data_IF_372434186719
#
_entry.id   IF_372434186719
#
_cell.length_a   1.000
_cell.length_b   1.000
_cell.length_c   1.000
_cell.angle_alpha   90.00
_cell.angle_beta   90.00
_cell.angle_gamma   90.00
#
_symmetry.space_group_name_H-M   'P 1'
#
loop_
_entity.id
_entity.type
_entity.pdbx_description
1 polymer ?
#
# COMPACT_ATOMS: atom_id res chain seq x y z
N UNK A 1 -56.82 30.87 34.70
CA UNK A 1 -57.01 32.03 34.76
C UNK A 1 -56.47 33.15 34.43
N UNK A 2 -57.56 33.61 32.97
CA UNK A 2 -57.22 34.84 32.42
C UNK A 2 -55.96 34.91 31.77
N UNK A 3 -55.63 34.89 30.27
CA UNK A 3 -55.38 35.77 28.86
C UNK A 3 -54.85 36.84 28.65
N UNK A 4 -54.25 37.24 28.15
CA UNK A 4 -53.89 38.67 26.93
C UNK A 4 -52.57 38.61 26.83
N UNK A 5 -51.84 37.81 25.82
CA UNK A 5 -51.41 38.87 24.75
C UNK A 5 -51.09 40.34 25.12
N UNK A 6 -50.29 40.92 23.75
CA UNK A 6 -49.83 40.34 22.53
C UNK A 6 -49.30 42.13 22.24
N UNK A 7 -47.79 41.80 21.65
CA UNK A 7 -47.47 42.91 20.55
C UNK A 7 -47.39 44.68 21.16
N UNK A 8 -46.16 45.12 20.95
CA UNK A 8 -45.46 46.08 20.30
C UNK A 8 -44.36 46.46 20.05
N UNK A 9 -43.87 46.21 18.49
CA UNK A 9 -42.51 47.15 17.49
C UNK A 9 -42.74 48.21 18.03
N UNK A 10 -41.26 48.61 18.38
CA UNK A 10 -41.18 50.29 17.62
C UNK A 10 -40.03 49.78 18.17
N UNK A 11 -38.36 50.31 17.04
CA UNK A 11 -38.08 50.52 16.12
C UNK A 11 -37.91 52.47 16.44
N UNK A 12 -36.38 52.90 16.19
CA UNK A 12 -36.16 54.05 16.24
C UNK A 12 -35.60 54.55 17.14
N UNK A 13 -34.13 55.43 17.04
CA UNK A 13 -32.57 55.38 16.41
C UNK A 13 -32.00 56.01 17.24
N UNK A 14 -30.93 55.49 16.27
CA UNK A 14 -29.18 56.81 16.57
C UNK A 14 -29.46 57.59 17.31
N UNK A 15 -27.85 57.64 17.82
CA UNK A 15 -26.97 58.51 18.25
C UNK A 15 -25.73 58.28 18.59
N UNK A 16 -24.53 58.80 17.83
CA UNK A 16 -22.98 58.72 17.79
C UNK A 16 -23.01 59.74 19.07
N UNK A 17 -21.93 60.05 19.53
CA UNK A 17 -21.42 60.89 20.64
C UNK A 17 -20.32 60.19 20.84
N UNK A 18 -18.66 60.41 20.47
CA UNK A 18 -17.31 60.21 20.97
C UNK A 18 -17.30 61.26 22.29
N UNK A 19 -16.61 60.45 23.24
CA UNK A 19 -15.76 61.35 24.22
C UNK A 19 -14.54 60.37 24.56
N UNK A 20 -13.61 60.92 24.59
CA UNK A 20 -12.20 60.23 25.49
C UNK A 20 -11.88 60.26 26.92
N UNK A 21 -11.23 59.18 26.95
CA UNK A 21 -10.93 59.46 28.88
C UNK A 21 -9.33 57.82 28.65
N UNK A 22 -8.36 58.99 28.41
CA UNK A 22 -7.01 57.73 28.86
C UNK A 22 -6.56 57.78 30.12
N UNK A 23 -6.77 56.05 30.24
CA UNK A 23 -6.00 55.08 31.63
C UNK A 23 -5.07 54.33 30.87
N UNK A 24 -3.84 54.19 31.81
CA UNK A 24 -2.94 53.54 31.79
C UNK A 24 -2.82 52.14 30.95
N UNK A 25 -1.59 51.97 30.24
CA UNK A 25 -1.17 50.85 30.38
C UNK A 25 -1.38 49.61 30.77
N UNK A 26 -1.44 48.30 30.10
CA UNK A 26 -0.76 47.27 29.80
C UNK A 26 -0.58 46.60 28.02
N UNK A 27 0.53 46.65 27.57
CA UNK A 27 0.59 45.63 26.52
C UNK A 27 1.28 44.61 26.96
N UNK A 28 1.14 43.29 25.81
CA UNK A 28 1.65 43.73 24.79
C UNK A 28 1.39 41.98 23.71
N UNK A 29 1.86 42.65 22.68
CA UNK A 29 2.04 41.97 21.34
C UNK A 29 0.62 41.27 20.15
N UNK A 30 0.35 42.52 19.32
CA UNK A 30 0.19 41.96 17.81
C UNK A 30 1.44 41.27 17.23
N UNK A 31 1.35 39.84 17.27
CA UNK A 31 2.73 39.09 16.91
C UNK A 31 1.97 38.78 15.59
N UNK A 32 1.53 39.07 14.32
CA UNK A 32 1.74 38.61 13.29
C UNK A 32 2.86 38.21 12.49
N UNK A 33 2.92 37.38 12.86
CA UNK A 33 4.46 36.39 11.88
C UNK A 33 3.68 35.48 11.13
N UNK A 34 3.77 36.64 9.80
CA UNK A 34 3.90 36.13 8.47
C UNK A 34 5.62 35.40 8.47
N UNK A 35 5.36 34.23 8.74
CA UNK A 35 6.50 32.98 8.38
C UNK A 35 6.92 33.00 6.96
N UNK A 36 7.96 34.32 6.70
CA UNK A 36 8.73 34.19 5.96
C UNK A 36 9.38 32.60 5.68
N UNK A 37 8.65 31.77 5.24
CA UNK A 37 9.75 30.58 5.37
C UNK A 37 10.43 30.94 4.13
N UNK A 38 11.60 31.27 4.09
CA UNK A 38 12.59 31.62 3.20
C UNK A 38 13.33 30.33 3.00
N UNK A 39 12.34 29.16 2.20
CA UNK A 39 12.89 28.08 1.83
C UNK A 39 14.48 28.28 0.50
N UNK A 40 15.41 28.23 1.69
CA UNK A 40 16.56 28.16 0.78
C UNK A 40 16.47 26.42 0.35
N UNK A 41 16.24 26.69 -1.11
CA UNK A 41 16.19 25.54 -2.33
C UNK A 41 17.92 24.65 -1.85
N UNK A 42 17.87 23.97 -1.11
CA UNK A 42 19.39 23.34 -0.96
C UNK A 42 19.56 22.77 -2.36
N UNK A 43 20.83 23.31 -2.92
CA UNK A 43 21.10 22.51 -4.45
C UNK A 43 20.70 20.60 -4.21
N UNK A 44 20.11 20.15 -5.33
CA UNK A 44 20.08 19.00 -5.72
C UNK A 44 21.29 18.25 -6.16
N UNK A 45 21.84 17.13 -5.80
CA UNK A 45 23.01 16.77 -6.80
C UNK A 45 22.81 14.97 -6.75
N UNK A 46 23.44 14.64 -7.32
CA UNK A 46 23.36 12.95 -7.86
C UNK A 46 21.78 12.53 -8.50
N UNK A 47 21.26 13.22 -9.37
CA UNK A 47 19.92 12.60 -9.93
C UNK A 47 19.50 12.11 -9.92
N UNK A 48 20.93 11.55 -10.95
CA UNK A 48 21.01 9.60 -11.66
C UNK A 48 20.66 8.80 -10.70
N UNK A 49 20.92 8.54 -9.20
CA UNK A 49 20.25 7.80 -8.28
C UNK A 49 19.34 8.22 -7.79
N UNK A 50 18.31 8.75 -8.98
CA UNK A 50 17.15 9.21 -8.16
C UNK A 50 16.41 7.79 -8.87
N UNK A 51 15.17 7.39 -8.49
CA UNK A 51 13.92 5.91 -8.39
C UNK A 51 14.22 4.91 -7.56
N UNK A 52 13.43 3.93 -7.98
CA UNK A 52 12.34 2.98 -7.32
C UNK A 52 13.91 1.59 -7.16
N UNK A 53 14.39 1.60 -6.20
CA UNK A 53 15.10 -0.24 -6.23
C UNK A 53 14.30 -1.26 -5.67
N UNK A 54 14.16 -1.99 -6.74
CA UNK A 54 13.27 -3.06 -5.90
C UNK A 54 13.97 -4.22 -6.15
N UNK A 55 13.35 -4.96 -4.97
CA UNK A 55 14.37 -6.82 -5.15
C UNK A 55 13.72 -7.17 -4.07
N UNK A 56 15.03 -8.05 -3.68
CA UNK A 56 14.44 -9.16 -2.70
C UNK A 56 15.26 -8.19 -0.99
N UNK A 57 14.56 -9.04 0.20
CA UNK A 57 14.22 -8.54 1.20
C UNK A 57 14.21 -10.10 2.41
N UNK A 58 15.53 -10.68 2.04
CA UNK A 58 15.78 -11.88 2.69
C UNK A 58 16.16 -11.84 4.35
N UNK A 59 15.68 -12.78 5.03
CA UNK A 59 16.46 -12.78 6.60
C UNK A 59 16.19 -14.23 6.96
N UNK A 60 16.65 -14.54 8.12
CA UNK A 60 16.35 -15.64 8.56
C UNK A 60 15.21 -15.23 9.69
N UNK A 61 14.83 -16.35 10.16
CA UNK A 61 13.68 -16.43 11.38
C UNK A 61 13.54 -17.89 11.85
N UNK A 62 12.86 -18.13 12.88
CA UNK A 62 12.36 -19.35 13.47
C UNK A 62 11.37 -19.61 13.02
N UNK A 63 11.16 -20.64 12.11
CA UNK A 63 9.54 -20.99 11.67
C UNK A 63 9.16 -22.24 12.58
N UNK A 64 7.74 -22.19 13.14
CA UNK A 64 7.62 -23.00 13.75
C UNK A 64 6.73 -23.41 12.89
N UNK A 65 6.98 -24.88 12.49
CA UNK A 65 5.49 -25.70 11.75
C UNK A 65 4.30 -26.23 12.50
N UNK A 66 3.20 -26.50 11.94
CA UNK A 66 2.14 -27.15 12.79
C UNK A 66 2.46 -28.24 13.34
N UNK A 67 3.21 -29.22 12.42
CA UNK A 67 3.59 -30.73 13.43
C UNK A 67 5.18 -30.54 13.37
N UNK A 68 5.87 -30.16 14.39
CA UNK A 68 7.40 -30.41 14.69
C UNK A 68 7.82 -29.53 15.27
N UNK A 69 9.62 -29.58 15.42
CA UNK A 69 9.94 -28.46 16.12
C UNK A 69 10.32 -27.39 15.62
N UNK A 70 10.61 -25.68 16.39
CA UNK A 70 10.94 -24.88 15.27
C UNK A 70 12.45 -25.41 14.76
N UNK A 71 12.90 -24.61 13.36
CA UNK A 71 13.66 -24.59 12.39
C UNK A 71 14.49 -23.38 12.26
N UNK A 72 15.23 -22.67 12.03
CA UNK A 72 15.93 -21.68 11.59
C UNK A 72 15.62 -21.69 9.69
N UNK A 73 14.79 -21.01 8.90
CA UNK A 73 14.51 -21.06 7.68
C UNK A 73 14.84 -19.15 7.33
N UNK A 74 14.60 -19.43 6.17
CA UNK A 74 15.33 -18.31 5.00
C UNK A 74 13.33 -17.28 4.81
N UNK A 75 13.05 -16.16 5.27
CA UNK A 75 11.92 -15.76 4.64
C UNK A 75 12.47 -14.65 3.48
N UNK A 76 11.69 -15.12 2.28
CA UNK A 76 11.93 -14.11 1.01
C UNK A 76 10.60 -13.30 1.02
N UNK A 77 11.42 -12.02 0.95
CA UNK A 77 10.26 -10.97 0.74
C UNK A 77 10.60 -9.52 -0.12
N UNK A 78 9.73 -9.28 -0.80
CA UNK A 78 10.10 -7.85 -1.82
C UNK A 78 10.04 -6.67 -1.29
N UNK A 79 11.06 -5.52 -1.48
CA UNK A 79 11.11 -4.16 -1.10
C UNK A 79 11.71 -3.34 -2.00
N UNK A 80 10.86 -2.06 -2.05
CA UNK A 80 10.95 -1.09 -2.33
C UNK A 80 11.77 -0.29 -2.22
N UNK A 81 12.93 0.61 -2.32
CA UNK A 81 13.83 1.63 -1.97
C UNK A 81 13.75 2.83 -2.74
N UNK A 82 12.54 3.52 -2.80
CA UNK A 82 12.27 5.07 -3.54
C UNK A 82 13.01 6.38 -2.97
N UNK A 83 14.66 6.55 -3.83
CA UNK A 83 15.26 7.70 -3.68
C UNK A 83 14.74 8.94 -4.54
N UNK A 84 13.99 9.72 -3.15
CA UNK A 84 13.40 10.62 -4.10
C UNK A 84 14.52 12.21 -4.37
N UNK A 85 15.12 12.60 -3.29
CA UNK A 85 16.19 13.84 -3.22
C UNK A 85 17.42 13.61 -2.48
N UNK A 86 18.71 14.06 -3.13
CA UNK A 86 19.83 13.94 -2.50
C UNK A 86 20.24 15.28 -2.75
N UNK A 87 20.85 15.80 -1.64
CA UNK A 87 21.37 16.57 -1.05
C UNK A 87 22.98 16.68 -0.52
N UNK A 88 24.05 17.94 -0.45
CA UNK A 88 25.13 17.52 -0.04
C UNK A 88 25.03 16.83 1.46
N UNK A 89 24.26 16.88 2.05
CA UNK A 89 24.47 16.24 3.52
C UNK A 89 22.97 15.35 4.03
N UNK A 90 22.05 14.96 2.98
CA UNK A 90 21.41 14.62 2.94
C UNK A 90 20.45 14.03 2.28
N UNK A 91 20.26 12.25 2.05
CA UNK A 91 19.35 11.48 0.94
C UNK A 91 17.82 11.63 1.93
N UNK A 92 16.50 11.74 1.26
CA UNK A 92 15.38 11.95 1.51
C UNK A 92 14.74 10.61 0.84
N UNK A 93 13.97 10.03 0.98
CA UNK A 93 13.36 8.68 0.25
C UNK A 93 12.08 7.75 1.58
N UNK A 94 11.99 6.89 1.03
CA UNK A 94 11.12 5.89 1.54
C UNK A 94 11.08 4.76 0.83
N UNK A 95 10.99 3.51 1.92
CA UNK A 95 11.23 2.04 1.89
C UNK A 95 9.63 1.91 1.70
N UNK A 96 9.53 1.27 0.88
CA UNK A 96 7.51 -0.06 0.76
C UNK A 96 7.80 -1.51 0.91
N UNK A 97 7.29 -2.24 2.30
CA UNK A 97 7.41 -3.24 2.75
C UNK A 97 5.98 -3.86 3.08
N UNK A 98 5.53 -5.31 2.44
CA UNK A 98 4.54 -5.50 2.82
C UNK A 98 3.22 -4.23 2.04
N UNK A 99 3.06 -3.48 1.34
CA UNK A 99 2.20 -2.09 1.41
C UNK A 99 2.50 -0.95 2.07
N UNK A 100 2.92 -1.15 2.89
CA UNK A 100 3.73 -0.09 3.97
C UNK A 100 4.66 0.47 3.80
N UNK A 101 4.23 1.88 3.65
CA UNK A 101 5.50 3.02 3.25
C UNK A 101 6.05 3.87 4.69
N UNK A 102 7.53 3.38 4.74
CA UNK A 102 8.13 4.37 5.49
C UNK A 102 8.65 5.55 5.01
N UNK A 103 9.14 7.02 5.58
CA UNK A 103 9.99 7.84 5.28
C UNK A 103 11.32 7.32 5.26
N UNK A 104 12.27 7.45 5.05
CA UNK A 104 13.65 7.59 5.32
C UNK A 104 14.24 8.80 5.22
N UNK A 105 15.50 8.89 6.04
CA UNK A 105 16.77 9.95 6.06
C UNK A 105 18.19 9.70 6.22
N UNK A 106 18.81 9.81 5.08
CA UNK A 106 20.20 9.16 5.07
C UNK A 106 21.11 10.19 4.76
N UNK A 107 22.52 9.22 4.72
CA UNK A 107 23.45 10.03 3.68
C UNK A 107 24.43 9.52 3.10
N UNK A 108 24.56 10.07 2.07
CA UNK A 108 25.58 9.48 0.71
C UNK A 108 27.35 9.79 0.94
N UNK A 109 27.77 8.65 0.77
CA UNK A 109 28.94 8.37 1.00
C UNK A 109 29.79 8.26 -0.77
N UNK A 110 30.38 9.15 -1.12
CA UNK A 110 30.72 9.45 -2.35
C UNK A 110 31.82 8.68 -2.67
N UNK A 111 32.88 8.68 -1.51
CA UNK A 111 34.13 7.48 -1.64
C UNK A 111 33.75 5.93 -1.99
N UNK A 112 33.03 5.35 -1.02
CA UNK A 112 32.37 4.08 -1.05
C UNK A 112 31.13 3.70 -1.68
N UNK A 113 30.63 4.61 -2.73
CA UNK A 113 29.44 4.28 -3.29
C UNK A 113 28.33 3.89 -2.31
N UNK A 114 28.11 4.22 -0.96
CA UNK A 114 27.52 3.47 -0.28
C UNK A 114 26.21 4.72 0.81
N UNK A 115 24.95 4.13 1.14
CA UNK A 115 23.82 5.01 1.42
C UNK A 115 23.91 4.44 2.82
N UNK A 116 23.81 5.49 4.03
CA UNK A 116 23.39 5.05 5.16
C UNK A 116 21.74 5.69 5.95
N UNK A 117 20.58 4.51 5.46
CA UNK A 117 19.43 5.42 5.44
C UNK A 117 18.52 5.40 6.87
N UNK A 118 18.18 5.71 7.82
CA UNK A 118 17.21 5.81 8.71
C UNK A 118 16.17 5.73 8.46
N UNK A 119 15.30 4.64 8.60
CA UNK A 119 13.50 5.03 9.00
C UNK A 119 13.51 5.91 10.66
N UNK A 120 12.07 6.19 10.46
CA UNK A 120 11.66 7.31 12.15
C UNK A 120 12.43 6.80 13.42
N UNK A 121 11.91 5.45 13.06
CA UNK A 121 12.01 4.67 15.04
C UNK A 121 10.90 4.90 15.38
N UNK A 122 9.78 5.18 14.98
CA UNK A 122 8.60 4.88 15.53
C UNK A 122 7.66 4.00 15.51
N UNK A 123 8.08 3.00 14.71
CA UNK A 123 7.33 2.03 14.26
C UNK A 123 8.33 0.40 14.65
N UNK A 124 7.70 -0.48 15.38
CA UNK A 124 8.32 -1.75 15.64
C UNK A 124 9.01 -2.46 14.50
N UNK A 125 9.20 -2.35 13.16
CA UNK A 125 9.72 -2.97 11.78
C UNK A 125 10.69 -1.71 11.33
N UNK A 126 10.93 -0.29 12.24
CA UNK A 126 11.87 0.54 11.60
C UNK A 126 13.30 -0.07 11.54
N UNK A 127 14.17 0.55 11.10
CA UNK A 127 15.58 0.11 11.17
C UNK A 127 16.61 0.96 10.09
N UNK A 128 17.72 0.79 9.68
CA UNK A 128 18.79 1.06 9.13
C UNK A 128 19.27 0.36 7.89
N UNK A 129 19.01 1.12 7.05
CA UNK A 129 19.53 0.33 5.87
C UNK A 129 21.25 1.29 5.41
N UNK A 130 21.67 -0.65 5.35
CA UNK A 130 23.60 -0.03 4.79
C UNK A 130 23.71 -0.45 3.46
N UNK A 131 23.73 -0.10 2.54
CA UNK A 131 23.69 -0.21 1.20
C UNK A 131 24.63 0.36 0.71
N UNK A 132 25.49 -0.66 -0.63
CA UNK A 132 26.17 0.18 -1.39
C UNK A 132 25.61 0.18 -2.81
N UNK A 133 26.29 1.02 -3.73
CA UNK A 133 25.49 1.21 -5.06
C UNK A 133 26.71 0.42 -6.08
N UNK A 134 26.22 0.00 -7.11
CA UNK A 134 26.90 -0.78 -8.21
C UNK A 134 26.14 -0.57 -9.47
N UNK A 135 26.59 0.43 -10.02
CA UNK A 135 25.52 0.85 -10.98
C UNK A 135 24.40 1.04 -10.76
N UNK A 136 23.58 0.09 -11.66
CA UNK A 136 22.07 0.70 -10.63
C UNK A 136 21.73 -0.65 -9.51
N UNK A 137 22.31 -1.51 -8.93
CA UNK A 137 21.79 -2.35 -8.30
C UNK A 137 22.22 -1.83 -6.90
N UNK A 138 21.43 -1.87 -6.05
CA UNK A 138 22.18 -1.61 -4.50
C UNK A 138 22.16 -3.41 -3.82
N UNK A 139 22.97 -3.59 -2.69
CA UNK A 139 23.24 -4.59 -2.35
C UNK A 139 23.62 -3.72 -1.34
N UNK A 140 23.34 -4.65 0.25
CA UNK A 140 23.52 -4.33 1.59
C UNK A 140 22.52 -5.01 2.54
N UNK A 141 22.38 -4.59 3.62
CA UNK A 141 21.62 -4.75 4.85
C UNK A 141 20.58 -4.19 5.64
N UNK A 142 19.71 -4.14 6.08
CA UNK A 142 18.86 -3.88 7.07
C UNK A 142 18.91 -4.21 8.46
N UNK A 143 19.15 -3.59 9.30
CA UNK A 143 18.79 -4.08 10.54
C UNK A 143 17.80 -3.34 11.71
N UNK A 144 16.92 -3.89 12.30
CA UNK A 144 15.85 -3.27 12.59
C UNK A 144 16.86 -2.52 14.47
N UNK A 145 15.77 -1.48 14.71
CA UNK A 145 16.35 -0.53 15.83
C UNK A 145 16.19 -1.50 16.92
N UNK A 146 14.63 -2.01 16.85
CA UNK A 146 14.27 -3.09 18.11
C UNK A 146 14.22 -4.08 17.67
N UNK A 147 15.30 -4.63 17.59
CA UNK A 147 15.89 -6.32 17.19
C UNK A 147 15.03 -7.50 18.31
N UNK A 148 14.45 -7.15 19.42
CA UNK A 148 13.38 -7.99 20.00
C UNK A 148 12.06 -7.78 19.74
N UNK A 149 11.71 -6.99 18.89
CA UNK A 149 10.10 -6.59 18.17
C UNK A 149 9.88 -7.28 16.61
N UNK A 150 10.93 -7.70 16.33
CA UNK A 150 11.16 -8.27 15.02
C UNK A 150 11.18 -9.75 14.86
N UNK A 151 10.46 -10.91 14.18
CA UNK A 151 11.38 -11.99 13.85
C UNK A 151 12.64 -12.35 13.38
N UNK A 152 13.09 -11.31 12.52
CA UNK A 152 13.97 -11.80 11.40
C UNK A 152 14.45 -9.88 11.40
N UNK A 153 15.00 -9.77 13.23
CA UNK A 153 15.88 -8.16 13.25
C UNK A 153 17.47 -8.06 12.06
N UNK A 154 17.45 -8.92 10.97
CA UNK A 154 19.00 -8.82 10.23
C UNK A 154 18.46 -9.34 8.95
N UNK A 155 18.29 -8.45 7.70
CA UNK A 155 18.21 -8.50 6.42
C UNK A 155 19.04 -8.10 5.67
N UNK A 156 18.88 -8.80 4.59
CA UNK A 156 19.83 -8.83 3.46
C UNK A 156 19.09 -8.39 1.81
N UNK A 157 19.29 -6.93 1.45
CA UNK A 157 18.74 -6.82 -0.08
C UNK A 157 19.84 -7.14 -1.29
N UNK A 158 18.84 -7.15 -2.10
CA UNK A 158 19.61 -7.20 -3.67
C UNK A 158 18.86 -6.42 -3.96
N UNK A 159 18.72 -5.19 -4.73
CA UNK A 159 17.31 -4.37 -5.49
C UNK A 159 18.44 -4.20 -6.52
N UNK A 160 17.69 -3.73 -7.30
CA UNK A 160 18.05 -3.49 -9.32
C UNK A 160 16.83 -1.71 -9.21
N UNK A 161 17.86 -1.17 -10.02
CA UNK A 161 16.35 -0.20 -10.19
C UNK A 161 15.73 -0.24 -11.40
N UNK A 162 14.24 0.22 -10.90
CA UNK A 162 13.76 -0.36 -12.19
C UNK A 162 13.06 1.58 -12.33
N UNK A 163 12.25 1.96 -13.54
CA UNK A 163 11.71 3.06 -13.83
C UNK A 163 10.43 2.69 -13.92
N UNK A 164 9.55 3.32 -12.82
CA UNK A 164 7.94 2.80 -12.88
C UNK A 164 7.56 3.94 -14.26
N UNK A 165 6.45 3.59 -15.19
CA UNK A 165 6.08 4.26 -16.51
C UNK A 165 4.59 3.48 -16.18
N UNK A 166 3.50 4.06 -16.05
CA UNK A 166 1.81 3.58 -16.25
C UNK A 166 2.12 3.69 -17.72
N UNK A 167 1.26 2.50 -17.22
CA UNK A 167 1.12 1.29 -18.78
C UNK A 167 -0.36 1.04 -18.84
N UNK A 168 -1.34 1.33 -19.44
CA UNK A 168 -2.99 0.58 -19.90
C UNK A 168 -2.83 -0.47 -20.19
N UNK A 169 -1.35 -1.26 -20.68
CA UNK A 169 -1.68 -2.74 -21.59
C UNK A 169 -1.21 -3.60 -20.41
N UNK A 170 -0.56 -3.66 -19.09
CA UNK A 170 0.33 -4.40 -18.84
C UNK A 170 -1.45 -5.45 -18.34
N UNK A 171 -1.15 -6.67 -18.34
CA UNK A 171 -1.84 -7.70 -17.75
C UNK A 171 -1.36 -8.64 -17.47
N UNK A 172 -2.37 -9.68 -16.67
CA UNK A 172 -1.69 -11.02 -16.12
C UNK A 172 -1.69 -11.54 -16.65
N UNK A 173 -0.53 -12.69 -16.64
CA UNK A 173 -0.19 -14.03 -17.52
C UNK A 173 -0.92 -14.98 -17.35
N UNK A 174 -1.41 -15.55 -18.45
CA UNK A 174 -2.00 -17.23 -17.92
C UNK A 174 -1.26 -18.09 -16.94
N UNK A 175 0.13 -18.09 -17.34
CA UNK A 175 0.47 -19.14 -16.45
C UNK A 175 0.79 -18.60 -14.68
N UNK A 176 0.11 -17.34 -14.03
CA UNK A 176 0.10 -16.48 -13.00
C UNK A 176 -0.79 -17.62 -11.71
N UNK A 177 -0.33 -17.58 -11.03
CA UNK A 177 -1.37 -18.60 -9.61
C UNK A 177 -2.05 -17.33 -9.31
N UNK A 178 -3.55 -17.60 -9.70
CA UNK A 178 -4.33 -16.59 -9.11
C UNK A 178 -5.56 -17.35 -8.11
N UNK A 179 -4.40 -18.07 -7.32
CA UNK A 179 -5.59 -18.76 -6.36
C UNK A 179 -5.81 -18.22 -5.08
N UNK A 180 -6.65 -17.41 -3.95
CA UNK A 180 -6.38 -17.08 -3.10
C UNK A 180 -6.15 -17.76 -1.78
N UNK A 181 -4.65 -18.16 -1.27
CA UNK A 181 -4.34 -18.78 -0.41
C UNK A 181 -4.23 -18.22 0.63
N UNK A 182 -4.12 -17.01 1.14
CA UNK A 182 -4.34 -16.15 2.34
C UNK A 182 -6.12 -16.50 3.19
N UNK A 183 -7.08 -17.02 2.27
CA UNK A 183 -8.55 -16.51 2.72
C UNK A 183 -9.18 -17.84 2.64
N UNK A 184 -8.69 -19.29 2.86
CA UNK A 184 -9.09 -20.67 2.36
C UNK A 184 -10.74 -20.68 3.07
N UNK A 185 -11.57 -21.20 2.89
CA UNK A 185 -13.29 -21.39 3.71
C UNK A 185 -13.26 -23.34 3.57
N UNK A 186 -13.52 -23.49 4.85
CA UNK A 186 -13.89 -25.17 5.22
C UNK A 186 -14.87 -25.53 4.59
N UNK A 187 -15.28 -26.25 4.03
CA UNK A 187 -16.63 -26.86 3.63
C UNK A 187 -16.84 -28.32 3.88
N UNK A 188 -18.16 -29.06 4.63
CA UNK A 188 -18.24 -30.01 5.04
C UNK A 188 -18.57 -31.32 3.80
N UNK A 189 -17.84 -31.34 3.10
CA UNK A 189 -18.22 -32.59 2.44
C UNK A 189 -18.94 -34.40 3.27
N UNK A 190 -19.71 -34.74 1.97
CA UNK A 190 -20.06 -36.33 2.51
C UNK A 190 -19.53 -36.81 0.82
N UNK A 191 -18.82 -38.27 1.56
CA UNK A 191 -18.40 -39.59 0.84
C UNK A 191 -19.53 -40.60 1.51
N UNK A 192 -19.84 -41.09 0.54
CA UNK A 192 -21.14 -42.56 0.51
C UNK A 192 -19.92 -43.16 -0.14
N UNK A 193 -19.43 -44.25 0.94
CA UNK A 193 -19.13 -45.62 0.10
C UNK A 193 -19.82 -46.53 -0.55
N UNK A 194 -19.76 -46.70 -1.64
CA UNK A 194 -20.77 -47.67 -2.44
C UNK A 194 -20.63 -48.73 -2.21
N UNK A 195 -20.12 -49.50 -1.87
CA UNK A 195 -19.94 -50.80 -1.41
C UNK A 195 -21.08 -50.99 0.24
N UNK A 196 -20.50 -49.86 0.84
CA UNK A 196 -21.38 -50.02 2.43
C UNK A 196 -22.12 -49.28 2.79
N UNK A 197 -22.60 -48.08 2.13
CA UNK A 197 -23.84 -47.71 1.80
C UNK A 197 -23.52 -46.48 3.15
N UNK A 198 -22.47 -46.65 3.73
CA UNK A 198 -21.99 -45.72 4.80
C UNK A 198 -21.56 -44.08 4.59
N UNK A 199 -22.55 -43.53 4.43
CA UNK A 199 -21.99 -41.85 4.35
C UNK A 199 -20.95 -41.44 5.84
N UNK A 200 -20.06 -41.02 5.64
CA UNK A 200 -18.71 -40.10 6.23
C UNK A 200 -18.68 -38.74 5.74
N UNK A 201 -18.74 -38.05 6.89
CA UNK A 201 -18.77 -36.77 6.69
C UNK A 201 -17.55 -36.37 6.85
N UNK A 202 -16.64 -35.36 6.13
CA UNK A 202 -15.28 -34.74 6.20
C UNK A 202 -15.34 -33.01 6.42
N UNK A 203 -14.22 -32.54 6.95
CA UNK A 203 -14.10 -31.05 6.85
C UNK A 203 -12.96 -30.91 5.65
N UNK A 204 -13.45 -30.28 4.24
CA UNK A 204 -12.36 -30.02 3.61
C UNK A 204 -11.82 -28.34 3.66
N UNK A 205 -10.76 -27.95 3.62
CA UNK A 205 -10.56 -26.47 3.12
C UNK A 205 -10.57 -26.30 1.43
N UNK A 206 -11.19 -25.42 1.07
CA UNK A 206 -11.22 -24.84 -0.09
C UNK A 206 -10.45 -23.27 -0.36
N UNK A 207 -10.14 -23.04 -1.67
CA UNK A 207 -8.94 -21.75 -1.76
C UNK A 207 -10.51 -21.51 -2.86
N UNK A 208 -10.15 -20.03 -2.87
CA UNK A 208 -10.86 -19.38 -3.79
C UNK A 208 -10.36 -18.85 -4.82
N UNK A 209 -10.94 -19.18 -6.61
CA UNK A 209 -9.84 -18.91 -7.36
C UNK A 209 -10.21 -18.55 -8.49
N UNK A 210 -9.66 -18.05 -9.12
CA UNK A 210 -9.89 -16.82 -10.54
C UNK A 210 -10.13 -17.34 -11.80
N UNK A 211 -10.89 -17.20 -12.79
CA UNK A 211 -11.13 -17.69 -14.20
C UNK A 211 -10.29 -16.57 -15.15
N UNK A 212 -10.54 -17.55 -16.07
CA UNK A 212 -9.35 -17.17 -17.25
C UNK A 212 -9.91 -15.46 -17.68
N UNK A 213 -11.05 -14.71 -17.73
CA UNK A 213 -11.88 -14.19 -17.69
C UNK A 213 -10.39 -12.55 -17.29
N UNK A 214 -10.15 -13.19 -15.78
CA UNK A 214 -8.59 -12.28 -15.92
C UNK A 214 -7.89 -11.31 -16.86
N UNK A 215 -7.70 -12.43 -17.56
CA UNK A 215 -6.58 -12.04 -18.59
C UNK A 215 -6.92 -11.49 -19.52
N UNK A 216 -8.71 -11.45 -20.12
CA UNK A 216 -9.14 -11.02 -20.89
C UNK A 216 -9.38 -9.24 -20.79
N UNK A 217 -10.05 -9.35 -19.42
CA UNK A 217 -10.72 -7.82 -19.57
C UNK A 217 -9.70 -6.95 -18.92
N UNK A 218 -9.55 -6.06 -19.40
CA UNK A 218 -8.58 -5.12 -19.22
C UNK A 218 -9.51 -3.20 -18.76
N UNK A 219 -9.87 -3.34 -17.59
CA UNK A 219 -10.50 -2.31 -16.82
C UNK A 219 -9.71 -0.74 -16.92
N UNK A 220 -8.74 -0.75 -17.63
CA UNK A 220 -8.01 0.55 -18.02
C UNK A 220 -7.97 1.09 -19.51
N UNK A 221 -8.93 -0.02 -20.37
CA UNK A 221 -8.96 0.40 -21.58
C UNK A 221 -10.34 -0.02 -22.16
N UNK A 222 -10.91 -0.71 -21.50
CA UNK A 222 -12.41 -1.24 -22.58
C UNK A 222 -13.65 -0.61 -21.00
N UNK A 223 -14.32 0.24 -21.71
CA UNK A 223 -15.61 0.65 -21.32
C UNK A 223 -16.07 -0.83 -20.27
N UNK A 224 -16.12 -1.14 -19.52
CA UNK A 224 -17.12 -2.52 -19.00
C UNK A 224 -18.53 -1.83 -18.55
N UNK A 225 -19.24 -2.93 -19.23
CA UNK A 225 -20.91 -3.40 -18.86
C UNK A 225 -21.55 -4.18 -17.64
N UNK A 226 -22.52 -3.75 -17.26
CA UNK A 226 -23.04 -4.79 -16.33
C UNK A 226 -23.15 -6.61 -17.01
N UNK A 227 -23.24 -6.38 -18.28
CA UNK A 227 -23.14 -7.67 -18.86
C UNK A 227 -21.77 -8.59 -18.69
N UNK A 228 -21.08 -7.56 -19.08
CA UNK A 228 -19.33 -8.60 -18.75
C UNK A 228 -19.18 -8.43 -17.48
N UNK A 229 -19.98 -8.15 -15.93
CA UNK A 229 -19.43 -8.16 -15.10
C UNK A 229 -20.69 -9.73 -14.70
N UNK A 230 -21.52 -10.13 -14.71
CA UNK A 230 -22.96 -10.86 -14.55
C UNK A 230 -22.51 -12.37 -14.25
N UNK A 231 -21.21 -12.51 -14.82
CA UNK A 231 -21.16 -14.08 -14.91
C UNK A 231 -19.48 -14.46 -14.79
N UNK A 232 -18.81 -13.06 -13.59
CA UNK A 232 -17.46 -13.30 -13.28
C UNK A 232 -17.52 -13.46 -11.62
N UNK A 233 -16.95 -13.77 -11.16
CA UNK A 233 -16.58 -14.65 -9.80
C UNK A 233 -16.09 -13.32 -9.02
N UNK A 234 -16.52 -13.25 -7.89
CA UNK A 234 -16.43 -11.90 -7.00
C UNK A 234 -14.52 -11.64 -7.49
N UNK A 235 -14.10 -13.56 -6.83
CA UNK A 235 -12.42 -13.13 -6.98
C UNK A 235 -11.58 -12.41 -8.54
N UNK A 236 -12.44 -12.54 -9.50
CA UNK A 236 -11.98 -12.38 -11.03
C UNK A 236 -12.05 -10.87 -10.80
N UNK A 237 -13.45 -10.16 -10.25
CA UNK A 237 -13.33 -8.82 -10.50
C UNK A 237 -12.73 -7.99 -9.27
N UNK A 238 -12.60 -8.57 -8.18
CA UNK A 238 -11.28 -7.99 -7.47
C UNK A 238 -10.19 -7.97 -8.28
N UNK A 239 -9.50 -8.90 -8.52
CA UNK A 239 -8.38 -8.61 -9.62
C UNK A 239 -8.16 -7.74 -10.49
N UNK A 240 -9.19 -7.73 -11.41
CA UNK A 240 -9.38 -7.13 -12.44
C UNK A 240 -9.59 -5.78 -11.73
N UNK A 241 -10.47 -5.17 -10.72
CA UNK A 241 -10.22 -4.13 -10.10
C UNK A 241 -8.81 -3.21 -9.67
N UNK A 242 -8.20 -4.40 -8.77
CA UNK A 242 -6.85 -4.03 -8.57
C UNK A 242 -5.66 -4.05 -9.19
N UNK A 243 -5.89 -4.68 -10.24
CA UNK A 243 -5.04 -4.82 -11.53
C UNK A 243 -4.53 -2.86 -12.59
N UNK A 244 -5.86 -1.89 -11.91
CA UNK A 244 -5.98 -1.27 -12.55
C UNK A 244 -4.70 0.05 -11.29
N UNK A 245 -5.36 0.43 -10.09
CA UNK A 245 -4.21 0.20 -9.22
C UNK A 245 -2.74 0.08 -9.22
N UNK A 246 -2.52 -1.24 -9.55
CA UNK A 246 -1.38 -2.04 -9.57
C UNK A 246 -0.97 -1.72 -10.95
N UNK A 247 -1.36 -1.07 -11.96
CA UNK A 247 -0.65 -0.39 -13.02
C UNK A 247 -0.33 1.32 -12.85
N UNK A 248 -0.75 1.54 -11.50
CA UNK A 248 -0.42 3.16 -11.14
C UNK A 248 0.63 3.29 -10.09
N UNK A 249 1.25 1.83 -9.43
CA UNK A 249 2.16 1.61 -8.43
C UNK A 249 1.99 2.00 -7.17
N UNK A 250 0.41 1.13 -7.26
CA UNK A 250 -0.69 1.35 -5.56
C UNK A 250 0.36 0.02 -4.88
N UNK A 251 1.11 0.23 -3.56
CA UNK A 251 1.25 -0.75 -2.79
C UNK A 251 0.15 -1.34 -1.73
N UNK A 252 0.23 -2.65 -2.37
CA UNK A 252 -0.74 -3.34 -1.65
C UNK A 252 -0.39 -4.12 0.10
N UNK A 253 -1.06 -3.61 0.58
CA UNK A 253 -1.02 -4.13 1.89
C UNK A 253 -1.57 -5.66 2.52
N UNK A 254 -2.66 -6.00 1.55
CA UNK A 254 -3.15 -7.42 1.41
C UNK A 254 -2.65 -8.10 0.81
N UNK A 255 -1.51 -9.31 1.60
CA UNK A 255 -0.89 -10.52 1.30
C UNK A 255 -1.41 -11.48 -0.05
N UNK A 256 -2.97 -11.15 -0.15
CA UNK A 256 -3.74 -12.06 -1.24
C UNK A 256 -3.34 -11.04 -2.52
N UNK A 257 -2.86 -9.99 -2.81
CA UNK A 257 -3.35 -8.91 -3.86
C UNK A 257 -1.25 -8.85 -4.31
N UNK A 258 -0.59 -8.85 -3.14
CA UNK A 258 0.66 -9.25 -3.22
C UNK A 258 1.01 -9.88 -3.92
N UNK A 259 0.65 -11.54 -3.52
CA UNK A 259 0.91 -12.63 -4.03
C UNK A 259 0.75 -12.90 -5.25
N UNK A 260 -1.18 -11.97 -6.36
CA UNK A 260 -1.32 -12.03 -7.47
C UNK A 260 -0.23 -10.97 -8.29
N UNK A 261 0.05 -10.25 -8.19
CA UNK A 261 1.08 -8.73 -8.76
C UNK A 261 2.48 -8.94 -8.67
N UNK A 262 3.06 -9.34 -7.37
CA UNK A 262 4.26 -9.69 -7.16
C UNK A 262 5.29 -10.56 -7.97
N UNK A 263 4.47 -11.26 -8.64
CA UNK A 263 4.84 -12.12 -9.43
C UNK A 263 4.91 -11.84 -11.28
N UNK A 264 4.51 -10.69 -11.48
CA UNK A 264 4.62 -10.05 -12.69
C UNK A 264 6.15 -9.30 -12.56
N UNK A 265 6.56 -9.19 -13.78
CA UNK A 265 7.77 -8.25 -13.79
C UNK A 265 7.36 -6.91 -14.06
N UNK A 266 5.85 -6.28 -14.30
CA UNK A 266 5.61 -4.92 -14.40
C UNK A 266 4.86 -4.16 -13.23
N UNK A 267 5.00 -5.03 -12.20
CA UNK A 267 3.96 -4.59 -11.12
C UNK A 267 5.25 -4.41 -10.24
N UNK A 268 5.30 -2.67 -10.33
CA UNK A 268 6.71 -1.91 -8.83
C UNK A 268 5.30 -1.19 -8.30
N UNK A 269 5.75 -1.04 -6.77
CA UNK A 269 5.11 -0.56 -5.70
C UNK A 269 5.54 1.09 -5.64
N UNK A 270 4.83 1.67 -5.85
CA UNK A 270 5.52 3.34 -5.59
C UNK A 270 4.98 3.86 -4.59
N UNK A 271 3.59 3.90 -4.42
CA UNK A 271 2.57 4.89 -3.56
C UNK A 271 1.63 3.76 -2.69
N UNK A 272 1.42 4.67 -1.92
CA UNK A 272 0.37 3.97 -1.11
C UNK A 272 -1.44 4.72 -1.13
N UNK A 273 -1.67 5.58 -2.51
CA UNK A 273 -2.58 6.10 -3.04
C UNK A 273 -2.16 6.13 -4.14
N UNK A 274 -2.94 6.04 -4.72
CA UNK A 274 -3.15 7.05 -6.43
C UNK A 274 -4.47 7.39 -6.91
N UNK A 275 -5.63 7.35 -5.97
CA UNK A 275 -6.90 7.87 -6.65
C UNK A 275 -6.64 9.08 -7.44
N UNK A 276 -5.48 9.66 -7.45
CA UNK A 276 -5.65 11.03 -8.02
C UNK A 276 -5.06 11.05 -9.59
N UNK A 277 -4.31 9.89 -9.80
CA UNK A 277 -3.77 9.40 -10.90
C UNK A 277 -4.62 8.28 -12.36
N UNK A 278 -5.72 7.25 -11.44
CA UNK A 278 -6.95 6.90 -11.90
C UNK A 278 -7.38 7.98 -13.35
N UNK A 279 -7.20 7.54 -14.37
CA UNK A 279 -8.05 7.87 -15.17
C UNK A 279 -9.79 7.99 -15.36
N UNK A 280 -10.68 9.34 -15.95
CA UNK A 280 -12.04 9.59 -15.77
C UNK A 280 -12.32 7.42 -16.00
N UNK A 281 -12.31 6.88 -17.51
CA UNK A 281 -12.87 5.60 -17.78
C UNK A 281 -11.93 4.53 -16.24
N UNK A 282 -11.18 4.74 -15.64
CA UNK A 282 -10.47 4.11 -14.41
C UNK A 282 -11.64 3.91 -13.14
N UNK A 283 -12.21 5.22 -13.24
CA UNK A 283 -12.60 5.45 -12.48
C UNK A 283 -14.05 5.18 -12.06
N UNK A 284 -14.76 5.16 -13.22
CA UNK A 284 -16.02 4.50 -13.80
C UNK A 284 -16.28 3.40 -13.83
N UNK A 285 -15.27 2.75 -14.24
CA UNK A 285 -15.40 1.13 -14.44
C UNK A 285 -14.63 0.55 -12.89
N UNK A 286 -14.11 1.49 -11.83
CA UNK A 286 -13.68 0.89 -10.65
C UNK A 286 -14.93 0.74 -10.21
N UNK A 287 -15.37 2.03 -9.99
CA UNK A 287 -17.25 2.10 -9.08
C UNK A 287 -18.19 0.67 -9.61
N UNK A 288 -18.01 0.66 -11.37
CA UNK A 288 -19.18 -0.80 -11.19
C UNK A 288 -18.47 -1.66 -10.94
N UNK A 289 -17.24 -2.24 -10.88
CA UNK A 289 -16.71 -3.34 -10.42
C UNK A 289 -17.31 -3.30 -8.54
N UNK A 290 -17.06 -2.45 -7.84
CA UNK A 290 -16.98 -2.39 -6.61
C UNK A 290 -18.95 -2.91 -6.43
N UNK A 291 -19.50 -2.08 -7.10
CA UNK A 291 -21.05 -2.34 -6.51
C UNK A 291 -21.18 -3.76 -7.32
N UNK A 292 -20.55 -4.67 -8.48
CA UNK A 292 -21.06 -5.52 -8.56
C UNK A 292 -20.41 -6.69 -7.78
N UNK A 293 -18.99 -6.02 -7.16
CA UNK A 293 -18.55 -7.32 -6.51
C UNK A 293 -19.05 -7.51 -4.72
N UNK A 294 -20.06 -6.39 -4.23
CA UNK A 294 -20.44 -6.49 -3.51
C UNK A 294 -22.09 -7.80 -3.47
N UNK A 295 -22.38 -8.04 -4.46
CA UNK A 295 -23.14 -9.07 -4.60
C UNK A 295 -22.57 -10.48 -5.29
N UNK A 296 -21.91 -10.56 -5.97
CA UNK A 296 -20.79 -11.85 -6.80
C UNK A 296 -20.57 -12.62 -5.25
N UNK A 297 -20.13 -14.02 -5.92
CA UNK A 297 -20.08 -15.13 -4.82
C UNK A 297 -18.52 -15.59 -5.33
N UNK A 298 -18.09 -15.82 -4.58
CA UNK A 298 -16.48 -16.89 -4.71
C UNK A 298 -16.60 -18.21 -5.37
N UNK A 299 -15.98 -18.68 -6.28
CA UNK A 299 -15.97 -20.02 -6.57
C UNK A 299 -14.57 -20.51 -5.43
N UNK A 300 -15.03 -21.90 -5.35
CA UNK A 300 -13.76 -22.66 -4.44
C UNK A 300 -13.94 -23.86 -4.87
N UNK A 301 -12.20 -24.21 -5.16
CA UNK A 301 -11.76 -25.63 -4.94
C UNK A 301 -10.58 -25.60 -4.53
N UNK A 302 -10.65 -27.23 -4.44
CA UNK A 302 -9.73 -28.03 -3.10
C UNK A 302 -8.45 -27.98 -4.35
N UNK A 303 -7.13 -28.43 -3.84
CA UNK A 303 -5.46 -28.69 -4.11
C UNK A 303 -5.10 -28.93 -2.99
N UNK A 304 -4.51 -30.36 -4.38
CA UNK A 304 -3.83 -31.55 -3.18
C UNK A 304 -2.58 -30.79 -2.67
N UNK A 305 -2.14 -30.97 -1.55
CA UNK A 305 -0.54 -30.85 -1.34
C UNK A 305 -0.25 -31.96 -0.61
#
# INVERSE_FOLDING_TARGET
>A
MKILKLSLISLFTIGLTACKKDVKTTDPSKDSLTAKKDSVVVPEVYKEYYGIYMGDFAGKEMIQPEIGEAYEGEIYKKIALKINRITKDSVYGQSIVDGNQRPFRGVFNETSKSFILDEPGNDKTDGRFEVKLNNDSLTGSWNAFNKSAVKAPNKILKLVKKEFVYNPNFMLNENNDLIDWENPKDFVEKYTDEETGKTETYTESKNRIASDAVFKINASKQKLTEKDLKNLRKLDMEIIKNAVFARHGYAFKKQTYRNFFEQTDWYIPVSNNVDNELSPLEKENVALLNRFIKYAEDKYDSFGR
#
